data_IF_762799628444
#
_entry.id   IF_762799628444
#
_cell.length_a   1.000
_cell.length_b   1.000
_cell.length_c   1.000
_cell.angle_alpha   90.00
_cell.angle_beta   90.00
_cell.angle_gamma   90.00
#
_symmetry.space_group_name_H-M   'P 1'
#
loop_
_entity.id
_entity.type
_entity.pdbx_description
1 polymer ?
#
# COMPACT_ATOMS: atom_id res chain seq x y z
N UNK A 1 -8.60 28.64 3.50
CA UNK A 1 -8.14 27.78 2.99
C UNK A 1 -9.14 27.74 2.09
N UNK A 2 -8.71 27.89 0.78
CA UNK A 2 -9.85 27.28 -0.21
C UNK A 2 -9.81 25.62 -0.70
N UNK A 3 -11.09 25.27 -0.89
CA UNK A 3 -11.30 23.70 -1.12
C UNK A 3 -10.14 22.71 -1.48
N UNK A 4 -10.37 23.49 -2.83
CA UNK A 4 -8.31 22.91 -3.56
C UNK A 4 -7.47 22.57 -2.76
N UNK A 5 -6.68 23.60 -1.84
CA UNK A 5 -5.73 23.24 -0.43
C UNK A 5 -6.95 22.58 -0.10
N UNK A 6 -7.59 22.59 0.72
CA UNK A 6 -7.97 21.81 1.85
C UNK A 6 -7.62 20.47 1.65
N UNK A 7 -8.12 19.78 0.10
CA UNK A 7 -7.86 17.97 -0.03
C UNK A 7 -6.97 17.90 -0.71
N UNK A 8 -6.10 18.92 -1.76
CA UNK A 8 -5.42 18.65 -2.55
C UNK A 8 -3.75 19.13 -1.69
N UNK A 9 -3.43 19.21 -0.23
CA UNK A 9 -2.89 19.53 0.70
C UNK A 9 -1.90 20.81 0.35
N UNK A 10 -0.77 20.84 0.43
CA UNK A 10 0.26 21.57 0.37
C UNK A 10 0.29 22.71 1.58
N UNK A 11 -0.67 22.62 2.64
CA UNK A 11 -0.39 23.31 4.04
C UNK A 11 0.45 23.56 4.43
N UNK A 12 1.89 23.06 4.67
CA UNK A 12 2.98 23.23 5.15
C UNK A 12 4.13 22.25 4.77
N UNK A 13 5.36 23.00 5.04
CA UNK A 13 6.66 22.18 4.60
C UNK A 13 6.79 21.10 4.88
N UNK A 14 5.96 20.54 6.79
CA UNK A 14 6.20 19.55 7.39
C UNK A 14 4.95 18.74 7.24
N UNK A 15 3.87 19.22 7.38
CA UNK A 15 2.45 18.63 7.25
C UNK A 15 1.96 18.99 5.89
N UNK A 16 1.83 17.81 4.53
CA UNK A 16 1.69 18.46 3.30
C UNK A 16 0.22 18.36 3.34
N UNK A 17 -0.46 17.34 3.64
CA UNK A 17 -1.72 17.16 3.13
C UNK A 17 -2.24 16.05 4.17
N UNK A 18 -3.58 15.30 3.96
CA UNK A 18 -4.39 14.26 4.67
C UNK A 18 -3.79 13.35 4.90
N UNK A 19 -2.61 12.83 3.86
CA UNK A 19 -1.63 11.68 4.33
C UNK A 19 -0.96 11.71 5.33
N UNK A 20 -0.03 12.75 5.56
CA UNK A 20 0.59 13.02 5.86
C UNK A 20 -0.61 13.11 7.58
N UNK A 21 -1.37 13.72 7.83
CA UNK A 21 -1.97 13.47 8.86
C UNK A 21 -2.34 12.05 9.53
N UNK A 22 -2.51 11.17 8.58
CA UNK A 22 -2.64 9.96 9.02
C UNK A 22 -1.01 9.20 9.13
N UNK A 23 0.28 9.46 8.59
CA UNK A 23 1.31 9.15 9.53
C UNK A 23 1.62 9.44 10.84
N UNK A 24 1.01 10.88 11.15
CA UNK A 24 1.33 10.92 12.36
C UNK A 24 0.30 10.41 13.23
N UNK A 25 -1.11 10.32 13.31
CA UNK A 25 -1.80 9.57 13.34
C UNK A 25 -1.23 8.03 13.97
N UNK A 26 -0.38 7.39 12.91
CA UNK A 26 0.48 5.84 12.89
C UNK A 26 1.44 5.88 14.21
N UNK A 27 2.30 6.98 14.17
CA UNK A 27 3.57 7.45 15.02
C UNK A 27 2.86 7.92 16.59
N UNK A 28 1.69 8.37 16.99
CA UNK A 28 1.06 8.27 17.71
C UNK A 28 0.09 7.14 18.38
N UNK A 29 -0.16 6.80 17.26
CA UNK A 29 -1.18 5.17 17.80
C UNK A 29 0.03 4.27 17.97
N UNK A 30 1.36 4.19 17.60
CA UNK A 30 2.23 3.30 17.82
C UNK A 30 3.07 3.71 19.18
N UNK A 31 3.15 4.95 19.57
CA UNK A 31 3.25 5.21 21.04
C UNK A 31 2.55 5.30 21.97
N UNK A 32 1.09 5.13 21.62
CA UNK A 32 0.23 4.32 22.54
C UNK A 32 0.04 3.16 22.66
N UNK A 33 0.12 2.29 22.20
CA UNK A 33 0.36 1.27 22.26
C UNK A 33 1.98 0.77 22.81
N UNK A 34 2.37 1.21 22.67
CA UNK A 34 3.34 0.98 23.87
C UNK A 34 3.55 1.21 25.06
N UNK A 35 2.73 2.46 25.36
CA UNK A 35 2.67 2.79 26.65
C UNK A 35 1.37 1.90 27.05
N UNK A 36 0.34 1.70 26.30
CA UNK A 36 -0.48 0.46 26.51
C UNK A 36 -0.12 -0.71 27.43
N UNK A 37 1.33 -0.76 26.97
CA UNK A 37 1.72 -2.47 26.64
C UNK A 37 1.59 -3.05 25.75
N UNK A 38 0.20 -2.98 24.90
CA UNK A 38 0.32 -3.66 24.08
C UNK A 38 1.33 -3.62 23.07
N UNK A 39 2.50 -4.95 23.07
CA UNK A 39 3.02 -5.41 22.31
C UNK A 39 3.31 -5.41 20.75
N UNK A 40 2.06 -6.79 20.59
CA UNK A 40 1.91 -7.13 18.91
C UNK A 40 1.05 -5.66 18.42
N UNK A 41 0.32 -5.00 18.77
CA UNK A 41 -0.16 -3.75 18.25
C UNK A 41 1.12 -2.93 17.44
N UNK A 42 2.06 -2.64 18.65
CA UNK A 42 2.72 -1.37 19.15
C UNK A 42 3.98 -1.58 17.76
N UNK A 43 4.48 -3.58 17.43
CA UNK A 43 5.26 -4.13 16.23
C UNK A 43 4.55 -3.55 15.16
N UNK A 44 3.39 -4.11 14.83
CA UNK A 44 2.32 -3.52 13.68
C UNK A 44 2.84 -2.23 13.54
N UNK A 45 1.83 -1.50 13.97
CA UNK A 45 1.48 0.07 13.95
C UNK A 45 3.06 0.65 13.71
N UNK A 46 4.31 0.30 14.00
CA UNK A 46 5.36 0.90 13.70
C UNK A 46 6.15 0.38 12.56
N UNK A 47 5.77 -1.01 12.11
CA UNK A 47 6.43 -1.73 10.89
C UNK A 47 5.62 -0.70 9.81
N UNK A 48 4.19 -0.58 10.35
CA UNK A 48 3.25 0.27 9.39
C UNK A 48 3.73 2.11 8.60
N UNK A 49 4.14 2.66 10.51
CA UNK A 49 4.83 3.56 10.86
C UNK A 49 6.24 3.94 10.02
N UNK A 50 6.79 3.07 9.67
CA UNK A 50 8.39 3.47 8.71
C UNK A 50 7.65 3.00 7.44
N UNK A 51 7.22 2.34 6.93
CA UNK A 51 6.77 1.95 5.64
C UNK A 51 6.40 3.34 4.97
N UNK A 52 4.83 3.61 5.67
CA UNK A 52 4.28 4.75 5.41
C UNK A 52 5.50 6.01 5.74
N UNK A 53 5.78 6.44 6.36
CA UNK A 53 7.59 7.54 6.56
C UNK A 53 8.45 7.09 5.45
N UNK A 54 8.62 5.86 4.64
CA UNK A 54 9.37 5.69 3.01
C UNK A 54 8.64 5.71 2.19
N UNK A 55 7.42 5.81 2.14
CA UNK A 55 6.02 5.88 0.57
C UNK A 55 6.50 7.85 0.73
N UNK A 56 6.72 8.15 2.17
CA UNK A 56 6.76 9.89 1.95
C UNK A 56 8.01 10.14 1.58
N UNK A 57 9.18 9.72 1.39
CA UNK A 57 10.80 9.96 0.88
C UNK A 57 10.82 9.82 -0.16
N UNK A 58 9.91 8.68 -1.04
CA UNK A 58 9.95 7.85 -2.20
C UNK A 58 8.94 9.39 -3.23
N UNK A 59 8.09 9.62 -2.29
CA UNK A 59 7.20 10.51 -2.64
C UNK A 59 6.34 10.29 -4.30
N UNK A 60 5.77 9.39 -3.77
CA UNK A 60 4.91 8.70 -4.36
C UNK A 60 3.69 9.42 -5.40
N UNK A 61 2.63 9.29 -6.16
CA UNK A 61 1.43 9.82 -6.76
C UNK A 61 0.56 9.79 -5.57
N UNK A 62 -0.26 10.64 -5.29
CA UNK A 62 -1.06 11.17 -4.32
C UNK A 62 -2.01 9.89 -4.82
N UNK A 63 -2.35 9.40 -5.51
CA UNK A 63 -3.61 8.46 -4.77
C UNK A 63 -2.79 6.83 -4.43
N UNK A 64 -2.05 6.61 -4.72
CA UNK A 64 -1.00 5.60 -4.57
C UNK A 64 -0.49 6.00 -3.22
N UNK A 65 -0.05 6.93 -2.88
CA UNK A 65 0.52 7.32 -1.45
C UNK A 65 -0.67 7.13 -0.75
N UNK A 66 -1.95 7.44 -1.17
CA UNK A 66 -3.10 7.08 0.10
C UNK A 66 -3.26 6.17 0.32
N UNK A 67 -3.55 5.40 -0.82
CA UNK A 67 -3.88 4.06 -0.98
C UNK A 67 -3.04 2.65 0.22
N UNK A 68 -1.64 3.13 -0.18
CA UNK A 68 -0.81 2.87 0.80
C UNK A 68 -0.48 2.92 1.80
N UNK A 69 -1.20 4.11 2.33
CA UNK A 69 -0.66 4.67 3.99
C UNK A 69 -2.37 4.07 4.55
N UNK A 70 -3.14 4.33 3.91
CA UNK A 70 -4.71 3.63 4.43
C UNK A 70 -4.42 2.21 4.69
N UNK A 71 -4.49 1.35 3.56
CA UNK A 71 -4.38 -0.12 3.97
C UNK A 71 -3.11 -0.48 5.12
N UNK A 72 -2.07 -0.15 4.97
CA UNK A 72 -1.16 -0.43 6.13
C UNK A 72 -1.77 0.18 7.61
N UNK A 73 -2.70 1.19 7.37
CA UNK A 73 -3.23 2.00 9.03
C UNK A 73 -4.08 0.66 9.37
N UNK A 74 -4.87 0.52 8.14
CA UNK A 74 -6.26 -0.73 8.18
C UNK A 74 -5.82 -1.96 9.05
N UNK A 75 -4.62 -2.47 7.92
CA UNK A 75 -4.12 -3.89 8.80
C UNK A 75 -3.62 -3.60 10.10
N UNK A 76 -2.70 -3.01 10.44
CA UNK A 76 -1.83 -2.06 11.86
C UNK A 76 -2.63 -1.95 12.97
N UNK A 77 -3.63 -0.75 12.73
CA UNK A 77 -4.87 -0.95 13.77
C UNK A 77 -5.76 -2.67 13.48
N UNK A 78 -5.93 -3.28 12.93
CA UNK A 78 -6.93 -4.30 13.08
C UNK A 78 -6.10 -5.43 13.84
N UNK A 79 -4.85 -4.84 13.95
CA UNK A 79 -3.70 -5.97 14.56
C UNK A 79 -4.23 -5.55 16.01
N UNK A 80 -3.60 -4.26 16.20
CA UNK A 80 -3.52 -3.74 17.49
C UNK A 80 -5.03 -3.34 18.68
N UNK A 81 -6.00 -3.70 17.67
CA UNK A 81 -7.55 -4.03 18.56
C UNK A 81 -7.93 -5.73 18.43
N UNK A 82 -7.34 -6.17 17.68
CA UNK A 82 -7.56 -7.55 17.92
C UNK A 82 -8.73 -7.83 16.93
N UNK A 83 -9.32 -7.51 15.75
CA UNK A 83 -9.51 -7.60 14.73
C UNK A 83 -9.40 -8.41 13.99
N UNK A 84 -8.57 -9.01 13.80
CA UNK A 84 -8.19 -10.34 13.24
C UNK A 84 -8.70 -11.36 14.23
N UNK A 85 -8.60 -11.17 15.05
CA UNK A 85 -9.60 -12.59 16.22
C UNK A 85 -10.75 -11.94 15.91
N UNK A 86 -11.18 -11.24 16.20
CA UNK A 86 -12.67 -10.53 16.82
C UNK A 86 -13.98 -10.54 15.65
N UNK A 87 -13.32 -10.36 14.55
CA UNK A 87 -14.09 -10.06 13.05
C UNK A 87 -13.66 -11.42 12.01
N UNK A 88 -14.28 -11.87 11.41
CA UNK A 88 -13.80 -13.20 10.85
C UNK A 88 -13.94 -12.84 9.65
N UNK A 89 -14.15 -11.84 9.09
CA UNK A 89 -14.16 -11.64 7.25
C UNK A 89 -13.09 -10.87 7.22
N UNK A 90 -12.26 -10.34 8.25
CA UNK A 90 -11.97 -8.81 8.47
C UNK A 90 -10.00 -9.63 7.68
N UNK A 91 -9.66 -10.63 8.08
CA UNK A 91 -8.66 -11.16 7.62
C UNK A 91 -8.46 -11.20 5.52
N UNK A 92 -9.24 -12.13 5.38
CA UNK A 92 -9.74 -12.27 4.16
C UNK A 92 -10.36 -10.63 3.45
N UNK A 93 -10.73 -9.53 3.95
CA UNK A 93 -11.08 -8.32 3.27
C UNK A 93 -9.42 -7.81 3.03
N UNK A 94 -8.12 -7.71 4.07
CA UNK A 94 -7.22 -7.23 4.35
C UNK A 94 -6.01 -7.98 2.90
N UNK A 95 -6.22 -9.27 2.80
CA UNK A 95 -6.02 -10.01 1.62
C UNK A 95 -6.18 -9.96 -0.36
N UNK A 96 -7.08 -9.23 0.44
CA UNK A 96 -7.45 -8.48 -0.98
C UNK A 96 -7.16 -6.91 -1.29
N UNK A 97 -7.03 -6.32 -0.20
CA UNK A 97 -6.92 -4.82 0.14
C UNK A 97 -5.34 -4.13 0.08
N UNK A 98 -4.61 -5.31 0.40
CA UNK A 98 -3.31 -5.25 0.70
C UNK A 98 -2.26 -5.08 -0.53
N UNK A 99 -3.03 -6.44 -1.32
CA UNK A 99 -1.83 -6.55 -2.81
C UNK A 99 -1.95 -5.62 -3.79
N UNK A 100 -3.80 -5.60 -3.42
CA UNK A 100 -4.42 -4.47 -4.57
C UNK A 100 -3.65 -2.76 -4.44
N UNK A 101 -3.66 -2.42 -3.19
CA UNK A 101 -2.78 -1.47 -3.29
C UNK A 101 -1.27 -1.18 -2.86
N UNK A 102 -0.61 -2.09 -2.68
CA UNK A 102 0.84 -2.64 -2.85
C UNK A 102 1.48 -2.82 -3.53
N UNK A 103 0.80 -3.92 -4.67
CA UNK A 103 1.49 -4.11 -5.84
C UNK A 103 2.10 -2.96 -6.54
N UNK A 104 1.16 -1.93 -7.19
CA UNK A 104 1.27 -0.92 -7.83
C UNK A 104 2.28 0.21 -7.01
N UNK A 105 2.09 -0.12 -6.09
CA UNK A 105 3.56 0.72 -5.29
C UNK A 105 4.62 0.78 -5.54
N UNK A 106 4.55 -1.12 -5.33
CA UNK A 106 6.13 -1.91 -5.80
C UNK A 106 6.85 -1.60 -7.52
N UNK A 107 5.63 -1.51 -8.56
CA UNK A 107 5.96 -1.49 -9.68
C UNK A 107 6.32 0.31 -9.65
N UNK A 108 5.70 0.84 -9.01
CA UNK A 108 6.05 2.44 -9.21
C UNK A 108 7.52 2.59 -8.66
N UNK A 109 8.24 1.97 -7.56
CA UNK A 109 9.26 1.99 -7.31
C UNK A 109 10.58 1.43 -7.94
N UNK A 110 9.90 0.36 -8.66
CA UNK A 110 10.83 -0.12 -9.89
C UNK A 110 10.65 0.25 -10.70
N UNK A 111 10.11 1.13 -11.65
CA UNK A 111 10.34 2.18 -12.35
C UNK A 111 10.88 3.29 -12.29
N UNK A 112 10.66 3.54 -10.86
CA UNK A 112 11.81 4.79 -10.73
C UNK A 112 13.44 4.41 -10.21
N UNK A 113 13.29 3.18 -10.11
CA UNK A 113 14.91 2.93 -10.07
C UNK A 113 15.46 1.74 -11.17
N UNK A 114 14.88 2.85 -12.52
CA UNK A 114 14.95 2.17 -13.49
C UNK A 114 14.86 0.37 -14.36
N UNK A 115 14.03 -0.41 -13.41
CA UNK A 115 14.04 -1.69 -13.54
C UNK A 115 13.04 -2.06 -14.33
N UNK A 116 11.98 -1.23 -14.48
CA UNK A 116 10.64 -1.34 -14.86
C UNK A 116 10.69 0.19 -15.89
N UNK A 117 9.58 -0.27 -16.90
CA UNK A 117 8.84 1.19 -17.27
C UNK A 117 8.28 2.19 -16.93
N UNK A 118 8.65 3.62 -16.69
CA UNK A 118 7.59 4.10 -16.33
C UNK A 118 5.77 3.49 -16.47
N UNK A 119 5.53 4.31 -16.12
CA UNK A 119 4.05 4.14 -16.43
C UNK A 119 3.24 4.95 -17.87
N UNK A 120 4.21 5.72 -17.81
CA UNK A 120 3.49 7.00 -18.95
C UNK A 120 4.26 7.00 -20.19
N UNK A 121 5.44 6.01 -20.09
CA UNK A 121 6.54 6.26 -21.19
C UNK A 121 6.12 5.04 -22.39
N UNK A 122 5.50 3.97 -22.10
CA UNK A 122 5.49 3.03 -23.43
C UNK A 122 3.74 2.31 -22.65
N UNK A 123 3.06 3.28 -23.75
CA UNK A 123 1.91 3.37 -23.59
C UNK A 123 0.94 2.26 -24.89
N UNK A 124 1.45 0.93 -24.93
CA UNK A 124 0.70 0.45 -26.06
C UNK A 124 0.18 -0.82 -25.01
N UNK A 125 -0.78 -1.54 -25.91
CA UNK A 125 -1.38 -2.83 -25.36
C UNK A 125 -0.53 -4.37 -25.19
N UNK A 126 0.25 -4.37 -26.14
CA UNK A 126 1.61 -5.09 -24.90
C UNK A 126 2.71 -4.64 -23.34
N UNK A 127 2.48 -3.48 -23.58
CA UNK A 127 3.52 -2.78 -22.72
C UNK A 127 2.33 -2.64 -21.54
N UNK A 128 0.86 -2.10 -21.67
CA UNK A 128 -0.12 -2.56 -20.65
C UNK A 128 -0.50 -3.96 -19.87
N UNK A 129 -0.17 -4.68 -20.79
CA UNK A 129 0.08 -6.07 -20.35
C UNK A 129 0.85 -6.91 -19.64
N UNK A 130 1.96 -6.51 -20.27
CA UNK A 130 3.17 -6.42 -19.20
C UNK A 130 3.26 -5.99 -17.73
N UNK A 131 2.31 -4.75 -17.52
CA UNK A 131 2.78 -4.41 -16.25
C UNK A 131 1.39 -4.76 -15.56
N UNK A 132 0.37 -5.45 -16.29
CA UNK A 132 -0.65 -6.53 -15.83
C UNK A 132 0.54 -7.29 -15.10
N UNK A 133 1.01 -7.97 -15.72
CA UNK A 133 1.77 -9.46 -15.28
C UNK A 133 2.26 -8.95 -14.14
N UNK A 134 3.47 -8.41 -14.07
CA UNK A 134 4.50 -8.02 -13.03
C UNK A 134 3.47 -7.77 -12.04
N UNK A 135 2.65 -6.61 -12.05
CA UNK A 135 1.80 -6.30 -10.71
C UNK A 135 1.24 -7.42 -10.19
N UNK A 136 0.61 -8.36 -11.21
CA UNK A 136 -0.27 -9.41 -10.41
C UNK A 136 0.70 -10.12 -9.76
N UNK A 137 2.03 -10.81 -10.61
CA UNK A 137 3.11 -11.02 -9.73
C UNK A 137 3.62 -10.55 -8.62
N UNK A 138 3.82 -8.77 -8.36
CA UNK A 138 4.69 -8.97 -7.26
C UNK A 138 3.20 -9.09 -6.20
N UNK A 139 1.83 -8.64 -6.46
CA UNK A 139 1.01 -8.93 -5.19
C UNK A 139 0.60 -10.01 -4.77
N UNK A 140 0.98 -11.53 -5.59
CA UNK A 140 1.25 -12.48 -5.27
C UNK A 140 2.22 -13.23 -4.31
N UNK A 141 3.42 -12.28 -4.81
CA UNK A 141 4.60 -12.39 -4.02
C UNK A 141 4.80 -11.59 -2.80
N UNK A 142 3.75 -10.39 -2.59
CA UNK A 142 3.70 -10.27 -1.45
C UNK A 142 2.70 -11.16 -0.30
N UNK A 143 1.35 -11.29 -1.03
CA UNK A 143 0.84 -12.53 -0.35
C UNK A 143 1.62 -13.48 0.02
N UNK A 144 1.90 -14.39 -0.66
CA UNK A 144 2.43 -15.55 -0.36
C UNK A 144 3.79 -15.49 0.69
N UNK A 145 4.49 -14.21 0.50
CA UNK A 145 5.33 -14.13 1.75
C UNK A 145 5.12 -13.87 3.06
N UNK A 146 3.34 -12.92 3.46
CA UNK A 146 3.05 -13.19 4.52
C UNK A 146 2.47 -14.42 4.98
N UNK A 147 2.14 -15.26 4.07
CA UNK A 147 1.95 -16.52 4.45
C UNK A 147 3.03 -16.98 5.05
N UNK A 148 4.06 -17.24 4.63
CA UNK A 148 5.65 -17.91 4.71
C UNK A 148 5.62 -17.19 6.58
N UNK A 149 5.56 -15.94 6.40
CA UNK A 149 5.78 -15.34 7.87
C UNK A 149 4.75 -15.38 8.75
N UNK A 150 3.47 -15.86 8.52
CA UNK A 150 2.71 -16.59 9.42
C UNK A 150 2.91 -17.80 9.42
N UNK A 151 3.44 -19.10 8.92
CA UNK A 151 3.94 -20.08 9.16
C UNK A 151 5.08 -20.10 9.76
N UNK A 152 6.10 -19.09 9.48
CA UNK A 152 7.19 -19.42 10.26
C UNK A 152 7.16 -18.79 11.81
N UNK A 153 6.23 -18.11 11.82
CA UNK A 153 5.68 -17.18 13.09
C UNK A 153 5.36 -18.07 14.27
N UNK A 154 4.21 -19.19 14.02
CA UNK A 154 3.70 -20.26 14.33
C UNK A 154 4.70 -20.83 15.03
N UNK A 155 5.68 -21.70 13.68
CA UNK A 155 6.80 -22.14 14.42
C UNK A 155 7.97 -22.03 15.50
N UNK A 156 8.27 -20.88 15.52
CA UNK A 156 8.82 -19.94 15.96
C UNK A 156 9.13 -19.28 17.34
N UNK A 157 7.91 -18.40 17.38
CA UNK A 157 7.38 -17.62 18.57
C UNK A 157 6.02 -18.30 19.01
N UNK A 158 5.42 -19.37 18.70
CA UNK A 158 4.48 -19.52 19.70
C UNK A 158 3.28 -18.80 19.37
N UNK A 159 3.06 -18.55 18.16
CA UNK A 159 2.01 -17.42 17.70
C UNK A 159 0.99 -18.45 17.15
N UNK A 160 -0.56 -18.00 16.64
CA UNK A 160 -1.56 -18.59 15.97
C UNK A 160 -2.28 -18.05 14.87
N UNK A 161 -1.04 -17.59 14.12
CA UNK A 161 -1.33 -16.35 12.92
C UNK A 161 -1.69 -17.39 11.97
N UNK A 162 -1.60 -18.82 11.82
CA UNK A 162 -1.71 -19.62 10.37
C UNK A 162 -3.13 -20.30 11.43
N UNK A 163 -3.80 -20.32 10.40
CA UNK A 163 -4.95 -21.22 10.86
C UNK A 163 -5.56 -22.09 10.02
N UNK A 164 -4.34 -22.91 9.44
CA UNK A 164 -4.47 -23.75 8.91
C UNK A 164 -4.77 -23.96 7.20
N UNK A 165 -4.42 -24.99 6.35
CA UNK A 165 -3.98 -25.13 4.74
C UNK A 165 -5.61 -24.15 4.53
N UNK A 166 -6.70 -24.83 4.60
CA UNK A 166 -7.78 -24.07 4.03
C UNK A 166 -7.53 -22.52 4.00
N UNK A 167 -7.74 -22.18 5.33
CA UNK A 167 -7.53 -20.58 5.54
C UNK A 167 -6.12 -20.00 4.19
N UNK A 168 -5.06 -20.42 4.75
CA UNK A 168 -4.05 -19.95 3.70
C UNK A 168 -4.16 -20.27 1.97
N UNK A 169 -4.98 -20.87 1.60
CA UNK A 169 -4.99 -21.08 0.37
C UNK A 169 -6.40 -20.24 -0.36
N UNK A 170 -6.95 -19.73 0.65
CA UNK A 170 -8.25 -18.92 0.48
C UNK A 170 -7.82 -17.40 0.89
N UNK A 171 -6.53 -17.54 1.41
CA UNK A 171 -6.00 -16.02 1.72
C UNK A 171 -4.81 -16.06 0.55
N UNK A 172 -4.23 -16.38 -0.11
CA UNK A 172 -3.58 -16.81 -1.48
C UNK A 172 -4.87 -16.39 -2.80
N UNK A 173 -5.89 -16.99 -2.85
CA UNK A 173 -6.71 -16.63 -3.87
C UNK A 173 -7.56 -14.99 -3.40
N UNK A 174 -7.54 -14.85 -2.24
CA UNK A 174 -7.77 -13.17 -1.83
C UNK A 174 -7.12 -12.42 -2.64
N UNK A 175 -5.54 -12.54 -2.34
CA UNK A 175 -4.50 -11.85 -2.84
C UNK A 175 -4.15 -11.92 -4.23
N UNK A 176 -4.42 -12.96 -4.82
CA UNK A 176 -5.01 -13.09 -6.41
C UNK A 176 -5.87 -12.05 -6.91
N UNK A 177 -7.05 -12.11 -6.45
CA UNK A 177 -8.46 -11.13 -6.87
C UNK A 177 -7.48 -9.51 -6.69
N UNK A 178 -6.80 -9.12 -4.92
CA UNK A 178 -6.37 -7.93 -5.05
C UNK A 178 -5.44 -7.58 -6.00
N UNK A 179 -4.08 -8.76 -6.24
CA UNK A 179 -3.04 -8.13 -6.99
C UNK A 179 -3.90 -8.23 -8.81
N UNK A 180 -4.81 -9.12 -9.24
CA UNK A 180 -5.30 -8.43 -10.30
C UNK A 180 -5.90 -6.83 -10.26
N UNK A 181 -7.33 -6.64 -9.29
CA UNK A 181 -7.63 -5.25 -9.31
C UNK A 181 -6.41 -4.36 -9.14
N UNK A 182 -5.26 -4.34 -8.57
CA UNK A 182 -4.37 -3.33 -8.34
C UNK A 182 -3.53 -3.07 -9.88
N UNK A 183 -3.42 -4.56 -10.60
CA UNK A 183 -3.42 -4.58 -11.96
C UNK A 183 -3.97 -3.50 -12.71
N UNK A 184 -5.08 -3.92 -12.76
CA UNK A 184 -5.70 -3.27 -13.49
C UNK A 184 -6.30 -1.47 -12.88
N UNK A 185 -5.96 -1.22 -11.96
CA UNK A 185 -5.82 0.03 -10.84
C UNK A 185 -4.32 0.77 -11.91
N UNK A 186 -3.51 -0.13 -12.02
CA UNK A 186 -1.91 0.64 -12.56
C UNK A 186 -2.46 1.03 -13.95
N UNK A 187 -2.63 0.07 -14.59
CA UNK A 187 -3.08 0.09 -16.19
C UNK A 187 -3.68 1.12 -16.80
N UNK A 188 -4.85 1.54 -15.87
CA UNK A 188 -6.06 2.52 -15.79
C UNK A 188 -5.03 3.64 -15.63
N UNK A 189 -4.25 3.88 -14.61
CA UNK A 189 -3.63 4.87 -14.75
C UNK A 189 -2.61 5.34 -15.32
N UNK A 190 -2.33 4.20 -15.73
CA UNK A 190 -1.03 4.50 -17.44
C UNK A 190 -1.77 4.90 -18.21
N UNK A 191 -2.93 4.35 -18.99
CA UNK A 191 -3.58 4.82 -19.96
C UNK A 191 -4.04 6.27 -19.97
N UNK A 192 -4.15 6.78 -18.92
CA UNK A 192 -4.91 8.11 -18.86
C UNK A 192 -3.35 8.60 -18.77
N UNK A 193 -2.26 8.14 -19.02
CA UNK A 193 -1.01 8.88 -19.38
C UNK A 193 -0.18 9.29 -18.19
N UNK A 194 -0.77 8.84 -16.72
CA UNK A 194 -0.22 9.08 -15.66
C UNK A 194 0.95 8.37 -14.91
N UNK A 195 2.32 9.09 -14.82
CA UNK A 195 3.54 8.52 -14.76
C UNK A 195 3.70 8.10 -13.16
N UNK A 196 4.92 8.12 -12.78
CA UNK A 196 5.16 7.41 -11.07
C UNK A 196 5.37 8.49 -10.21
N UNK A 197 5.66 9.86 -10.62
CA UNK A 197 6.02 11.48 -9.85
C UNK A 197 4.52 12.15 -9.06
N UNK A 198 4.60 11.90 -7.69
CA UNK A 198 3.59 12.71 -7.07
C UNK A 198 3.76 14.47 -8.13
N UNK A 199 2.39 14.64 -8.31
CA UNK A 199 2.04 16.05 -9.03
C UNK A 199 1.47 16.80 -7.98
N UNK A 200 2.44 18.19 -8.30
CA UNK A 200 2.00 19.33 -7.22
C UNK A 200 0.93 20.34 -7.97
N UNK A 201 -0.29 20.75 -7.78
CA UNK A 201 -0.50 21.39 -8.53
C UNK A 201 -0.65 22.96 -8.64
N UNK A 202 -0.38 23.61 -9.79
CA UNK A 202 0.15 24.48 -10.06
C UNK A 202 1.61 24.75 -10.29
N UNK A 203 2.84 24.11 -9.78
CA UNK A 203 4.27 23.69 -10.22
C UNK A 203 4.48 22.94 -11.38
N UNK A 204 3.26 21.66 -11.52
CA UNK A 204 3.58 20.72 -12.28
C UNK A 204 3.22 21.21 -13.89
N UNK A 205 2.87 22.51 -14.29
CA UNK A 205 2.75 23.17 -15.67
C UNK A 205 3.13 22.48 -16.62
N UNK A 206 4.27 21.55 -16.52
CA UNK A 206 5.01 21.12 -17.24
C UNK A 206 4.94 19.04 -17.89
N UNK A 207 3.56 18.90 -17.93
CA UNK A 207 3.79 17.53 -19.36
C UNK A 207 3.16 18.72 -20.50
N UNK A 208 3.67 19.20 -21.03
CA UNK A 208 3.05 19.62 -22.17
C UNK A 208 1.57 19.53 -23.00
N UNK A 209 1.09 20.09 -23.38
CA UNK A 209 0.00 19.97 -24.06
C UNK A 209 -0.48 19.44 -25.64
N UNK A 210 0.65 18.33 -25.90
CA UNK A 210 1.19 18.14 -26.96
C UNK A 210 1.37 16.55 -26.77
N UNK A 211 0.38 15.94 -26.24
CA UNK A 211 0.66 14.13 -27.04
C UNK A 211 -0.80 13.80 -27.35
#
# INVERSE_FOLDING_TARGET
MDARRLILGDWTPLVRDGIDVLRIGLVVATLVALVAGNVGGALALGFATVLALLARIINLPRPYDAGFVLVLTLHAVGEALGWYDSISWFDRVVHVVLPCLVAPVLYIGLARLDVLPDPRDETHARHYTGMAIVVFCLGMAVGGLWEIVEFTSDGTFDTALSEGNSDTVGDLVADAVGSLLGALLLVAWAVWGWGSVRRITGVNTYEDADA
#
